data_IF_092515434507
#
_entry.id   IF_092515434507
#
_cell.length_a   1.000
_cell.length_b   1.000
_cell.length_c   1.000
_cell.angle_alpha   90.00
_cell.angle_beta   90.00
_cell.angle_gamma   90.00
#
_symmetry.space_group_name_H-M   'P 1'
#
loop_
_entity.id
_entity.type
_entity.pdbx_description
1 polymer ?
#
# COMPACT_ATOMS: atom_id res chain seq x y z
N UNK A 1 -35.82 30.32 22.99
CA UNK A 1 -35.01 29.23 23.36
C UNK A 1 -34.42 28.65 22.13
N UNK A 2 -33.35 28.99 22.09
CA UNK A 2 -31.89 27.85 22.30
C UNK A 2 -31.97 26.71 21.52
N UNK A 3 -30.89 26.65 20.91
CA UNK A 3 -29.62 26.39 21.65
C UNK A 3 -28.53 26.58 19.95
N UNK A 4 -27.12 27.54 19.91
CA UNK A 4 -26.46 27.09 19.12
C UNK A 4 -25.24 26.13 19.38
N UNK A 5 -25.11 25.18 17.89
CA UNK A 5 -23.57 24.65 18.37
C UNK A 5 -22.98 24.76 16.46
N UNK A 6 -21.82 25.14 16.66
CA UNK A 6 -20.90 25.72 15.94
C UNK A 6 -19.67 24.29 16.12
N UNK A 7 -19.69 23.31 15.27
CA UNK A 7 -18.61 22.31 15.80
C UNK A 7 -18.42 21.03 15.26
N UNK A 8 -18.12 21.05 13.73
CA UNK A 8 -17.19 20.03 13.03
C UNK A 8 -16.64 20.48 11.80
N UNK A 9 -15.18 20.62 12.22
CA UNK A 9 -14.36 21.02 11.32
C UNK A 9 -14.04 19.60 10.67
N UNK A 10 -14.63 18.67 9.89
CA UNK A 10 -13.78 17.64 9.59
C UNK A 10 -12.11 17.80 9.30
N UNK A 11 -12.05 17.41 10.33
CA UNK A 11 -10.10 17.22 10.66
C UNK A 11 -9.37 17.33 9.81
N UNK A 12 -8.16 17.77 9.44
CA UNK A 12 -7.32 17.86 8.56
C UNK A 12 -7.15 16.75 7.94
N UNK A 13 -6.67 16.51 6.62
CA UNK A 13 -6.55 15.09 6.11
C UNK A 13 -5.78 14.50 6.79
N UNK A 14 -6.57 13.65 7.55
CA UNK A 14 -5.87 12.29 8.17
C UNK A 14 -5.39 11.33 6.79
N UNK A 15 -3.91 11.02 6.74
CA UNK A 15 -3.28 10.97 6.16
C UNK A 15 -3.85 9.41 5.13
N UNK A 16 -4.76 9.82 4.55
CA UNK A 16 -5.10 8.33 4.03
C UNK A 16 -4.29 7.22 3.62
N UNK A 17 -4.21 6.24 4.64
CA UNK A 17 -3.42 5.34 4.05
C UNK A 17 -3.83 4.73 3.30
N UNK A 18 -3.40 4.84 1.87
CA UNK A 18 -3.54 3.86 0.52
C UNK A 18 -3.25 2.27 0.79
N UNK A 19 -4.25 1.08 0.69
CA UNK A 19 -3.26 -0.06 0.45
C UNK A 19 -3.16 -0.47 -0.84
N UNK A 20 -2.11 -0.31 -1.70
CA UNK A 20 -1.89 -0.76 -2.47
C UNK A 20 -1.53 -2.45 -2.83
N UNK A 21 -2.06 -2.41 -3.74
CA UNK A 21 -1.72 -4.47 -3.73
C UNK A 21 -1.59 -4.53 -5.62
N UNK A 22 -0.18 -4.83 -5.34
CA UNK A 22 0.72 -5.40 -7.28
C UNK A 22 1.00 -6.63 -6.77
N UNK A 23 0.36 -6.54 -8.11
CA UNK A 23 0.31 -7.99 -8.94
C UNK A 23 1.20 -8.35 -10.15
N UNK A 24 1.94 -9.34 -9.84
CA UNK A 24 2.97 -9.17 -11.29
C UNK A 24 2.51 -10.96 -11.88
N UNK A 25 2.24 -10.99 -13.41
CA UNK A 25 2.15 -11.64 -13.77
C UNK A 25 3.42 -12.01 -15.24
N UNK A 26 4.02 -12.76 -15.05
CA UNK A 26 5.06 -13.57 -16.14
C UNK A 26 4.79 -14.84 -16.67
N UNK A 27 5.43 -15.36 -17.74
CA UNK A 27 5.79 -16.44 -17.95
C UNK A 27 6.76 -16.85 -17.17
N UNK A 28 8.10 -16.19 -17.54
CA UNK A 28 9.35 -16.65 -16.68
C UNK A 28 9.50 -16.45 -15.70
N UNK A 29 9.40 -17.58 -14.63
CA UNK A 29 9.44 -17.55 -13.26
C UNK A 29 10.76 -16.62 -12.47
N UNK A 30 12.04 -17.00 -13.26
CA UNK A 30 13.16 -16.66 -12.91
C UNK A 30 13.11 -14.97 -13.25
N UNK A 31 12.49 -14.30 -13.88
CA UNK A 31 13.07 -13.27 -14.24
C UNK A 31 11.45 -12.58 -13.28
N UNK A 32 10.26 -13.25 -13.05
CA UNK A 32 9.66 -12.48 -11.82
C UNK A 32 10.07 -12.29 -10.95
N UNK A 33 11.07 -13.51 -10.45
CA UNK A 33 12.01 -13.44 -9.26
C UNK A 33 12.40 -12.23 -8.61
N UNK A 34 13.42 -11.86 -9.87
CA UNK A 34 14.00 -10.66 -9.67
C UNK A 34 13.26 -9.47 -9.34
N UNK A 35 12.37 -9.17 -10.27
CA UNK A 35 11.65 -8.41 -10.04
C UNK A 35 10.77 -7.82 -8.73
N UNK A 36 10.43 -9.45 -8.46
CA UNK A 36 10.03 -9.17 -6.62
C UNK A 36 10.44 -8.67 -6.09
N UNK A 37 12.14 -9.62 -5.82
CA UNK A 37 13.09 -8.93 -5.21
C UNK A 37 13.16 -7.64 -5.00
N UNK A 38 13.84 -7.12 -6.23
CA UNK A 38 14.04 -5.71 -6.04
C UNK A 38 13.02 -4.96 -5.55
N UNK A 39 11.86 -4.78 -6.12
CA UNK A 39 10.48 -4.33 -5.63
C UNK A 39 10.23 -4.09 -3.31
N UNK A 40 10.48 -5.56 -3.38
CA UNK A 40 10.86 -5.57 -1.94
C UNK A 40 11.76 -4.59 -1.56
N UNK A 41 13.10 -4.70 -1.64
CA UNK A 41 14.30 -4.32 -1.45
C UNK A 41 13.89 -2.86 -1.70
N UNK A 42 13.83 -1.65 -2.72
CA UNK A 42 12.92 -0.70 -2.46
C UNK A 42 11.93 -0.35 -2.07
N UNK A 43 11.40 -1.19 -1.54
CA UNK A 43 10.32 -0.58 -0.42
C UNK A 43 10.51 -0.27 0.94
N UNK A 44 11.54 -0.78 1.00
CA UNK A 44 12.43 -1.28 2.10
C UNK A 44 13.44 -0.39 2.66
N UNK A 45 13.97 0.09 1.56
CA UNK A 45 14.95 1.32 1.35
C UNK A 45 13.82 2.89 1.66
N UNK A 46 12.89 2.80 0.99
CA UNK A 46 11.44 4.25 1.47
C UNK A 46 11.42 3.73 2.87
N UNK A 47 11.38 2.67 3.57
CA UNK A 47 10.54 2.55 4.63
C UNK A 47 9.67 2.14 4.65
N UNK A 48 8.48 1.84 3.35
CA UNK A 48 7.22 1.31 3.47
C UNK A 48 7.72 -0.23 3.91
N UNK A 49 6.09 0.09 4.27
CA UNK A 49 5.54 -1.12 5.38
C UNK A 49 4.78 -2.32 4.31
N UNK A 50 5.97 -3.30 4.08
CA UNK A 50 5.34 -4.29 2.88
C UNK A 50 5.02 -5.57 3.10
N UNK A 51 3.75 -5.93 3.07
CA UNK A 51 3.54 -7.29 3.29
C UNK A 51 4.14 -8.14 2.05
N UNK A 52 4.68 -9.50 2.51
CA UNK A 52 5.36 -10.23 2.12
C UNK A 52 4.65 -10.85 0.16
N UNK A 53 5.16 -11.69 -0.54
CA UNK A 53 5.22 -11.66 -2.10
C UNK A 53 3.80 -13.21 -1.55
N UNK A 54 2.53 -13.05 -2.59
CA UNK A 54 2.01 -14.33 -2.15
C UNK A 54 1.71 -14.88 -3.61
N UNK A 55 2.57 -15.66 -3.78
CA UNK A 55 2.18 -16.84 -4.95
C UNK A 55 0.74 -17.05 -5.17
N UNK A 56 0.82 -16.77 -6.10
CA UNK A 56 -0.80 -17.57 -6.64
C UNK A 56 -0.84 -18.12 -7.63
N UNK A 57 -0.70 -19.43 -7.34
CA UNK A 57 -1.35 -20.25 -8.49
C UNK A 57 -2.50 -20.33 -9.22
N UNK A 58 -2.50 -20.61 -10.43
CA UNK A 58 -3.94 -20.81 -11.56
C UNK A 58 -3.79 -22.38 -10.99
#
# INVERSE_FOLDING_TARGET
>A
MTFKDPGKTPMAPEVAIHRIRITLTRHNVKSLEKVCADLIRGAKEKNLKVKGPTRIHK
#
